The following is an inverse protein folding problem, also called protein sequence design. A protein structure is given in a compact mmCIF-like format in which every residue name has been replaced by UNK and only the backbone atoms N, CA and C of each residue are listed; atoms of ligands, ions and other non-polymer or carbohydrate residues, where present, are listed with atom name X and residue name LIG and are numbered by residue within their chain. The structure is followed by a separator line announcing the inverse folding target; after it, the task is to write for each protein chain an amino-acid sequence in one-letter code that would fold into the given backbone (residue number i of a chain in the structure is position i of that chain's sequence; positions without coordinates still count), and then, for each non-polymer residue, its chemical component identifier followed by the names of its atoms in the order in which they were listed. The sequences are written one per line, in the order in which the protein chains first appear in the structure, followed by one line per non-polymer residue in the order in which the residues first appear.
data_IF_245959853744
#
_entry.id   IF_245959853744
#
_cell.length_a   1.000
_cell.length_b   1.000
_cell.length_c   1.000
_cell.angle_alpha   90.00
_cell.angle_beta   90.00
_cell.angle_gamma   90.00
#
_symmetry.space_group_name_H-M   'P 1'
#
loop_
_entity.id
_entity.type
_entity.pdbx_description
1 polymer ?
#
# COMPACT_ATOMS: atom_id res chain seq x y z
N UNK A 1 -18.88 -44.15 -10.38
CA UNK A 1 -18.14 -43.76 -9.86
C UNK A 1 -17.07 -42.81 -10.26
N UNK A 2 -17.03 -41.46 -10.29
CA UNK A 2 -16.35 -40.18 -11.02
C UNK A 2 -14.92 -40.37 -10.78
N UNK A 3 -14.12 -40.31 -11.79
CA UNK A 3 -12.81 -40.03 -11.25
C UNK A 3 -12.13 -38.93 -11.88
N UNK A 4 -11.58 -38.72 -10.90
CA UNK A 4 -10.20 -37.16 -10.86
C UNK A 4 -9.45 -37.84 -12.13
N UNK A 5 -8.68 -36.88 -12.50
CA UNK A 5 -7.67 -36.48 -13.69
C UNK A 5 -6.37 -37.53 -12.74
N UNK A 6 -6.14 -37.68 -11.93
CA UNK A 6 -4.85 -38.33 -11.25
C UNK A 6 -5.43 -39.71 -11.16
N UNK A 7 -6.44 -40.52 -11.52
CA UNK A 7 -6.87 -41.96 -11.83
C UNK A 7 -7.86 -42.25 -9.93
N UNK A 8 -8.00 -41.35 -8.89
CA UNK A 8 -8.42 -41.62 -7.81
C UNK A 8 -9.88 -41.54 -7.99
N UNK A 9 -10.70 -42.43 -7.60
CA UNK A 9 -11.99 -42.12 -7.09
C UNK A 9 -12.77 -40.72 -6.80
N UNK A 10 -13.94 -40.16 -6.94
CA UNK A 10 -14.37 -38.97 -6.69
C UNK A 10 -15.76 -39.35 -5.76
N UNK A 11 -15.03 -39.50 -4.43
CA UNK A 11 -16.77 -39.97 -3.15
C UNK A 11 -17.67 -39.14 -3.36
N UNK A 12 -17.70 -37.49 -3.34
CA UNK A 12 -19.07 -37.09 -4.06
C UNK A 12 -18.71 -36.53 -5.55
N UNK A 13 -20.06 -36.30 -6.40
CA UNK A 13 -20.30 -36.39 -7.73
C UNK A 13 -20.16 -35.15 -7.93
N UNK A 14 -20.43 -34.15 -6.82
CA UNK A 14 -20.53 -32.92 -7.01
C UNK A 14 -19.31 -32.21 -7.12
N UNK A 15 -17.80 -32.67 -7.15
CA UNK A 15 -16.46 -31.84 -7.55
C UNK A 15 -16.10 -32.83 -8.31
N UNK A 16 -15.25 -32.18 -9.41
CA UNK A 16 -14.17 -32.60 -10.56
C UNK A 16 -12.67 -32.74 -9.81
N UNK A 17 -12.13 -32.99 -8.93
CA UNK A 17 -10.87 -33.60 -8.59
C UNK A 17 -10.64 -34.28 -7.01
N UNK A 18 -10.69 -34.47 -6.82
CA UNK A 18 -10.21 -35.64 -5.57
C UNK A 18 -9.49 -34.56 -4.10
N UNK A 19 -9.52 -34.64 -3.12
CA UNK A 19 -9.00 -33.75 -2.32
C UNK A 19 -7.42 -33.80 -1.98
N UNK A 20 -6.85 -34.82 -2.57
CA UNK A 20 -5.30 -34.45 -2.65
C UNK A 20 -5.11 -33.46 -4.03
N UNK A 21 -5.75 -33.57 -5.23
CA UNK A 21 -5.94 -32.93 -6.62
C UNK A 21 -6.35 -31.56 -5.87
N UNK A 22 -7.59 -31.19 -5.71
CA UNK A 22 -8.09 -30.24 -4.58
C UNK A 22 -6.63 -29.64 -4.22
N UNK A 23 -6.04 -29.78 -2.79
CA UNK A 23 -5.10 -29.55 -2.18
C UNK A 23 -3.78 -29.10 -3.16
N UNK A 24 -3.44 -29.85 -3.73
CA UNK A 24 -2.44 -29.32 -5.34
C UNK A 24 -2.65 -28.03 -5.45
N UNK A 25 -4.07 -27.94 -6.07
CA UNK A 25 -4.36 -26.69 -7.02
C UNK A 25 -4.34 -25.39 -6.41
N UNK A 26 -5.12 -25.53 -4.96
CA UNK A 26 -5.45 -24.63 -3.97
C UNK A 26 -4.49 -24.05 -3.55
N UNK A 27 -2.77 -25.09 -3.60
CA UNK A 27 -1.27 -24.73 -3.06
C UNK A 27 -0.56 -24.40 -4.44
N UNK A 28 -1.21 -23.99 -5.92
CA UNK A 28 -0.47 -23.32 -6.82
C UNK A 28 -1.62 -21.82 -7.13
N UNK A 29 -2.58 -21.24 -5.64
CA UNK A 29 -2.13 -19.76 -5.96
C UNK A 29 -1.24 -19.16 -6.49
N UNK A 30 -0.73 -18.04 -7.37
CA UNK A 30 0.09 -17.52 -7.96
C UNK A 30 0.64 -17.09 -6.75
N UNK A 31 2.35 -17.46 -6.85
CA UNK A 31 3.63 -17.35 -6.06
C UNK A 31 3.13 -15.62 -5.46
N UNK A 32 3.02 -15.01 -4.45
CA UNK A 32 2.82 -13.47 -4.19
C UNK A 32 4.35 -13.15 -4.75
N UNK A 33 4.20 -12.47 -6.21
CA UNK A 33 5.29 -11.48 -6.62
C UNK A 33 5.81 -10.14 -5.16
N UNK A 34 6.87 -10.14 -4.57
CA UNK A 34 7.15 -9.52 -3.54
C UNK A 34 6.74 -8.14 -3.99
N UNK A 35 6.03 -7.89 -3.41
CA UNK A 35 4.94 -6.66 -2.97
C UNK A 35 6.10 -5.36 -3.42
N UNK A 36 7.32 -5.15 -4.23
CA UNK A 36 7.85 -3.89 -3.78
C UNK A 36 7.30 -2.55 -5.07
N UNK A 37 7.53 -1.81 -4.41
CA UNK A 37 7.40 -0.28 -4.86
C UNK A 37 8.13 -0.40 -6.35
N UNK A 38 7.33 0.15 -6.78
CA UNK A 38 8.07 0.35 -8.23
C UNK A 38 9.53 1.25 -8.42
N UNK A 39 10.13 0.70 -9.61
CA UNK A 39 11.94 0.39 -9.28
C UNK A 39 12.56 2.00 -9.68
N UNK A 40 11.93 2.85 -10.08
CA UNK A 40 11.87 4.39 -10.29
C UNK A 40 11.12 4.95 -9.22
N UNK A 41 10.57 4.40 -8.16
CA UNK A 41 9.48 5.16 -6.92
C UNK A 41 10.39 6.29 -6.35
N UNK A 42 9.99 7.56 -6.87
CA UNK A 42 10.71 8.84 -6.22
C UNK A 42 11.72 8.97 -6.34
N UNK A 43 12.18 8.64 -7.88
CA UNK A 43 13.96 8.81 -7.85
C UNK A 43 13.92 10.16 -8.47
N UNK A 44 12.95 11.01 -8.75
CA UNK A 44 12.31 12.71 -9.25
C UNK A 44 11.81 13.05 -8.67
N UNK A 45 11.77 12.68 -7.37
CA UNK A 45 10.65 13.60 -6.40
C UNK A 45 9.08 13.51 -7.14
N UNK A 46 8.60 14.03 -6.61
CA UNK A 46 6.88 14.49 -6.49
C UNK A 46 6.67 14.91 -7.89
N UNK A 47 7.42 16.25 -8.01
CA UNK A 47 7.12 16.93 -8.82
C UNK A 47 7.35 17.05 -10.22
N UNK A 48 6.90 17.50 -11.50
CA UNK A 48 7.93 17.52 -12.85
C UNK A 48 8.50 18.88 -12.79
N UNK A 49 9.17 19.27 -13.97
CA UNK A 49 10.08 20.29 -14.08
C UNK A 49 9.00 21.83 -13.91
N UNK A 50 7.78 21.88 -14.23
CA UNK A 50 7.14 22.60 -14.04
C UNK A 50 6.46 22.71 -12.48
N UNK A 51 6.71 22.41 -11.82
CA UNK A 51 6.63 21.91 -10.26
C UNK A 51 5.12 21.78 -10.21
N UNK A 52 4.64 20.52 -11.09
CA UNK A 52 3.01 20.22 -11.17
C UNK A 52 3.38 18.50 -10.29
N UNK A 53 2.42 18.15 -9.30
CA UNK A 53 2.71 16.39 -9.24
C UNK A 53 2.71 15.69 -10.71
N UNK A 54 3.81 14.91 -10.39
CA UNK A 54 2.92 13.97 -11.82
C UNK A 54 2.64 12.74 -11.70
N UNK A 55 1.78 13.08 -12.96
CA UNK A 55 0.16 12.37 -12.82
C UNK A 55 0.08 10.40 -11.98
N UNK A 56 1.56 9.90 -12.32
CA UNK A 56 1.35 8.63 -12.00
C UNK A 56 1.25 8.62 -10.11
N UNK A 57 1.69 9.75 -9.49
CA UNK A 57 1.53 9.50 -8.35
C UNK A 57 -0.27 9.96 -7.97
N UNK A 58 -1.35 9.78 -9.05
CA UNK A 58 -2.81 10.37 -8.17
C UNK A 58 -3.68 9.34 -9.47
N UNK A 59 -3.24 8.62 -10.25
CA UNK A 59 -3.62 8.69 -11.37
C UNK A 59 -4.20 7.34 -11.65
N UNK A 60 -5.54 6.75 -12.31
CA UNK A 60 -5.56 5.19 -12.60
C UNK A 60 -4.08 4.45 -13.12
N UNK A 61 -4.40 3.41 -12.50
CA UNK A 61 -2.71 2.37 -13.50
C UNK A 61 -1.43 3.19 -13.47
N UNK A 62 -1.79 4.25 -12.35
CA UNK A 62 -0.39 5.03 -11.72
C UNK A 62 0.22 4.09 -10.66
N UNK A 63 1.70 4.82 -9.98
CA UNK A 63 1.75 4.20 -8.97
C UNK A 63 1.02 3.97 -8.01
N UNK A 64 0.06 4.83 -7.36
CA UNK A 64 -0.60 5.18 -6.19
C UNK A 64 -1.91 3.63 -6.68
N UNK A 65 -2.29 3.60 -7.54
CA UNK A 65 -3.46 2.61 -7.89
C UNK A 65 -2.69 0.97 -8.13
N UNK A 66 -1.37 0.93 -8.73
CA UNK A 66 -0.61 -0.44 -8.29
C UNK A 66 -0.19 -0.16 -7.01
N UNK A 67 0.58 0.24 -5.97
CA UNK A 67 0.81 0.20 -4.51
C UNK A 67 -0.61 0.12 -3.73
N UNK A 68 -1.97 0.80 -4.17
CA UNK A 68 -3.14 0.30 -3.70
C UNK A 68 -3.73 -1.23 -4.28
N UNK A 69 -3.20 -1.98 -5.22
CA UNK A 69 -3.52 -3.45 -5.36
C UNK A 69 -2.72 -4.14 -4.49
N UNK A 70 -1.63 -3.99 -4.84
CA UNK A 70 -0.29 -4.47 -4.46
C UNK A 70 -0.50 -4.87 -2.48
N UNK A 71 -0.85 -3.52 -1.86
CA UNK A 71 -1.45 -3.43 -0.81
C UNK A 71 -2.32 -4.86 -0.30
N UNK A 72 -3.25 -5.12 -0.81
CA UNK A 72 -4.28 -5.93 -0.44
C UNK A 72 -4.04 -7.18 -0.47
N UNK A 73 -2.97 -7.58 -1.51
CA UNK A 73 -2.85 -8.74 -2.45
C UNK A 73 -1.14 -9.20 -1.38
N UNK A 74 -0.84 -8.49 -0.32
CA UNK A 74 0.71 -8.39 0.07
C UNK A 74 -0.14 -9.70 1.60
N UNK A 75 1.63 -9.97 1.84
CA UNK A 75 0.99 -10.96 3.29
C UNK A 75 2.13 -10.30 4.02
N UNK A 76 1.50 -9.47 5.61
CA UNK A 76 0.11 -9.32 6.16
C UNK A 76 -0.43 -8.46 4.98
N UNK A 77 -1.70 -9.10 4.54
CA UNK A 77 -2.50 -8.09 3.68
C UNK A 77 -2.95 -7.10 4.33
N UNK A 78 -2.81 -5.44 3.63
CA UNK A 78 -3.71 -4.49 4.42
C UNK A 78 -5.21 -4.26 4.21
N UNK A 79 -5.38 -4.26 5.11
CA UNK A 79 -7.16 -3.52 5.72
C UNK A 79 -7.22 -2.04 5.62
N UNK A 80 -8.24 -1.69 5.25
CA UNK A 80 -8.79 -0.45 4.92
C UNK A 80 -8.83 0.36 6.22
N UNK A 81 -8.97 -0.12 7.41
CA UNK A 81 -8.86 0.27 8.96
C UNK A 81 -7.40 0.70 8.59
N UNK A 82 -6.18 -0.20 9.19
CA UNK A 82 -5.12 0.25 9.27
C UNK A 82 -4.87 1.29 7.84
N UNK A 83 -4.81 1.59 7.22
CA UNK A 83 -4.33 2.11 5.40
C UNK A 83 -5.29 3.56 6.24
N UNK A 84 -6.38 4.09 6.76
CA UNK A 84 -6.74 5.22 6.83
C UNK A 84 -6.36 5.89 8.22
N UNK A 85 -6.00 4.40 9.08
CA UNK A 85 -5.68 5.10 10.60
C UNK A 85 -3.96 5.71 9.90
N UNK A 86 -3.32 5.17 9.46
CA UNK A 86 -2.05 5.86 9.38
C UNK A 86 -2.05 7.10 8.25
N UNK A 87 -2.86 6.93 7.43
CA UNK A 87 -3.14 7.88 6.98
C UNK A 87 -3.83 9.83 7.76
N UNK A 88 -4.71 9.13 8.60
CA UNK A 88 -4.97 10.42 9.25
C UNK A 88 -4.20 11.02 10.07
N UNK A 89 -3.19 9.95 10.32
CA UNK A 89 -1.80 10.59 11.26
C UNK A 89 -1.08 11.60 10.33
N UNK A 90 -0.83 11.05 8.84
CA UNK A 90 -0.52 11.84 8.01
C UNK A 90 -1.57 13.83 7.69
N UNK A 91 -2.98 13.28 7.84
CA UNK A 91 -3.92 14.11 8.18
C UNK A 91 -3.74 15.39 9.11
N UNK A 92 -3.89 14.52 10.11
CA UNK A 92 -3.58 15.64 11.30
C UNK A 92 -2.21 16.22 11.37
N UNK A 93 -1.13 16.00 10.76
CA UNK A 93 0.17 16.84 10.73
C UNK A 93 -0.28 17.99 9.62
N UNK A 94 -0.91 17.60 8.33
CA UNK A 94 -1.47 18.74 7.78
C UNK A 94 -2.62 19.68 8.25
N UNK A 95 -3.65 19.52 8.93
CA UNK A 95 -4.52 19.96 9.57
C UNK A 95 -3.27 20.85 10.62
N UNK A 96 -2.32 20.13 11.68
CA UNK A 96 -1.56 20.97 12.22
C UNK A 96 -1.18 22.29 11.24
N UNK A 97 -0.50 21.84 10.31
CA UNK A 97 -0.17 22.81 9.71
C UNK A 97 -0.38 24.12 8.86
N UNK A 98 -1.71 23.79 8.81
CA UNK A 98 -2.63 24.75 8.69
C UNK A 98 -3.34 25.87 9.22
N UNK A 99 -3.25 25.34 10.66
CA UNK A 99 -3.39 26.06 12.02
C UNK A 99 -2.56 27.03 12.53
N UNK A 100 -1.00 26.49 12.33
CA UNK A 100 0.16 27.02 12.65
C UNK A 100 1.11 27.63 11.77
N UNK A 101 1.15 27.57 10.77
CA UNK A 101 1.94 27.86 9.63
C UNK A 101 3.34 27.31 9.77
N UNK A 102 3.32 26.43 10.88
CA UNK A 102 4.60 26.07 10.98
C UNK A 102 5.56 24.88 10.78
N UNK A 103 5.99 24.36 9.45
CA UNK A 103 6.37 23.59 9.22
C UNK A 103 7.45 22.94 9.89
N UNK A 104 8.55 23.37 10.64
CA UNK A 104 9.57 22.67 11.31
C UNK A 104 9.54 22.25 11.68
N UNK A 105 7.96 22.49 12.60
CA UNK A 105 7.48 22.11 13.77
C UNK A 105 6.73 20.74 13.20
N UNK A 106 5.78 20.60 11.96
CA UNK A 106 4.98 19.78 11.41
C UNK A 106 6.22 18.63 11.04
N UNK A 107 7.44 19.12 10.38
CA UNK A 107 8.22 18.03 10.00
C UNK A 107 8.61 17.38 10.72
N UNK A 108 9.20 17.22 12.02
CA UNK A 108 9.28 16.56 13.19
C UNK A 108 8.19 15.97 13.82
N UNK A 109 7.20 16.32 13.75
CA UNK A 109 5.99 15.61 13.66
C UNK A 109 5.89 14.23 12.40
N UNK A 110 5.83 14.46 11.87
CA UNK A 110 6.34 13.58 10.22
C UNK A 110 7.01 12.63 10.40
N UNK A 111 8.62 12.58 10.81
CA UNK A 111 9.42 12.01 11.24
C UNK A 111 8.55 11.25 12.34
N UNK A 112 7.68 11.09 13.37
CA UNK A 112 7.44 10.37 14.13
C UNK A 112 6.62 9.29 13.33
N UNK A 113 6.19 9.08 12.06
CA UNK A 113 5.91 8.07 11.51
C UNK A 113 6.78 6.81 11.24
N UNK A 114 8.02 7.33 11.21
CA UNK A 114 9.31 6.01 10.60
C UNK A 114 8.86 5.57 12.18
N UNK A 115 9.43 5.58 13.56
CA UNK A 115 9.14 4.80 14.29
C UNK A 115 7.70 4.20 14.67
N UNK A 116 6.87 4.37 13.68
CA UNK A 116 5.09 4.30 14.15
C UNK A 116 5.57 2.84 13.04
N UNK A 117 5.45 3.49 12.07
CA UNK A 117 5.78 2.04 10.99
C UNK A 117 6.81 0.75 11.12
N UNK A 118 7.93 1.21 11.54
CA UNK A 118 8.48 0.41 12.21
C UNK A 118 7.70 -0.90 13.22
N UNK A 119 7.38 -0.01 14.32
CA UNK A 119 6.67 -1.13 15.06
C UNK A 119 5.55 -1.81 14.55
N UNK A 120 5.04 -1.13 13.72
CA UNK A 120 3.68 -2.07 13.22
C UNK A 120 4.17 -2.96 12.57
N UNK A 121 5.22 -2.93 11.87
CA UNK A 121 6.42 -4.26 10.99
C UNK A 121 6.89 -5.28 12.02
N UNK A 122 7.84 -4.62 12.77
CA UNK A 122 8.33 -5.55 13.88
C UNK A 122 7.07 -6.50 14.50
N UNK A 123 5.51 -6.23 14.56
CA UNK A 123 4.69 -7.01 14.79
C UNK A 123 4.10 -7.92 13.83
N UNK A 124 4.54 -7.66 12.82
CA UNK A 124 4.28 -8.09 11.94
C UNK A 124 2.67 -7.88 11.30
N UNK A 125 2.34 -7.12 11.72
CA UNK A 125 0.97 -6.13 11.63
C UNK A 125 1.04 -5.72 10.39
N UNK A 126 2.19 -5.29 9.00
CA UNK A 126 1.94 -4.99 7.67
C UNK A 126 2.83 -5.41 7.21
N UNK A 127 3.04 -5.33 5.61
CA UNK A 127 3.71 -5.86 4.80
C UNK A 127 4.64 -4.80 4.74
N UNK A 128 6.03 -5.85 3.89
CA UNK A 128 7.22 -4.64 3.21
C UNK A 128 6.88 -3.76 3.07
N UNK A 129 5.84 -3.68 1.80
CA UNK A 129 5.70 -3.00 0.75
C UNK A 129 5.19 -1.49 1.26
N UNK A 130 4.67 -1.51 2.46
CA UNK A 130 3.71 -0.72 3.52
C UNK A 130 4.66 0.05 4.07
N UNK A 131 5.52 -0.52 5.11
CA UNK A 131 6.84 0.01 5.53
C UNK A 131 7.57 0.83 4.24
N UNK A 132 8.01 0.30 3.07
CA UNK A 132 9.25 1.00 2.34
C UNK A 132 8.10 1.76 1.77
N UNK A 133 6.83 2.12 1.31
CA UNK A 133 6.05 3.14 1.02
C UNK A 133 6.07 4.14 2.08
N UNK A 134 6.05 4.04 3.50
CA UNK A 134 5.98 5.20 4.11
C UNK A 134 6.99 5.81 4.51
N UNK A 135 9.11 4.81 4.45
CA UNK A 135 9.59 5.43 5.26
C UNK A 135 10.01 6.25 3.61
N UNK A 136 9.91 5.64 2.27
CA UNK A 136 10.42 6.12 1.24
C UNK A 136 10.11 7.89 0.63
N UNK A 137 8.51 7.93 1.36
CA UNK A 137 7.89 8.99 1.11
C UNK A 137 8.33 10.26 2.48
N UNK A 138 8.49 9.70 3.59
CA UNK A 138 9.07 10.42 4.48
C UNK A 138 10.18 11.21 4.28
N UNK A 139 11.75 10.62 3.62
CA UNK A 139 12.94 10.63 3.68
C UNK A 139 13.01 11.74 2.08
N UNK A 140 11.52 12.21 1.62
CA UNK A 140 11.92 12.86 0.14
C UNK A 140 11.47 14.43 0.77
N UNK A 141 10.67 14.48 1.54
CA UNK A 141 10.14 15.85 2.33
C UNK A 141 11.64 16.32 2.83
N UNK A 142 11.73 17.40 2.37
CA UNK A 142 12.85 18.10 2.85
C UNK A 142 12.25 19.00 3.81
N UNK A 143 12.87 19.68 4.69
CA UNK A 143 12.54 20.34 6.35
C UNK A 143 12.25 21.77 5.67
N UNK A 144 12.20 22.06 4.42
CA UNK A 144 12.32 23.78 4.00
C UNK A 144 11.54 23.67 3.08
N UNK A 145 11.04 22.76 3.00
CA UNK A 145 9.85 22.41 1.26
C UNK A 145 8.45 22.04 1.65
N UNK A 146 7.98 22.87 2.26
CA UNK A 146 6.17 21.86 2.91
C UNK A 146 5.88 21.27 1.30
N UNK A 147 6.19 22.05 0.31
CA UNK A 147 5.64 20.97 -0.58
C UNK A 147 5.25 20.01 -0.90
N UNK A 148 6.64 19.22 -0.78
CA UNK A 148 6.82 17.79 -0.90
C UNK A 148 6.04 17.46 0.39
N UNK A 149 5.52 17.89 1.35
CA UNK A 149 4.25 16.98 2.20
C UNK A 149 2.72 17.36 1.58
N UNK A 150 2.75 18.41 1.48
CA UNK A 150 1.27 18.79 1.33
C UNK A 150 0.72 18.57 0.33
N UNK A 151 1.72 18.79 -1.19
CA UNK A 151 1.10 18.58 -2.66
C UNK A 151 1.64 17.21 -2.64
N UNK A 152 3.09 16.89 -2.32
CA UNK A 152 3.59 15.64 -2.69
C UNK A 152 2.60 14.31 -2.11
N UNK A 153 3.23 13.97 -0.49
CA UNK A 153 3.10 13.30 -0.49
C UNK A 153 1.79 12.93 0.28
N UNK A 154 1.49 14.06 0.79
CA UNK A 154 -0.44 13.80 1.45
C UNK A 154 -1.42 13.88 0.51
N UNK A 155 -1.24 14.15 -1.03
CA UNK A 155 -1.96 13.70 -2.05
C UNK A 155 -2.19 12.65 -2.89
N UNK A 156 -0.47 11.71 -2.71
CA UNK A 156 -0.26 10.77 -3.35
C UNK A 156 -0.95 9.43 -2.40
N UNK A 157 -0.69 9.86 -0.85
CA UNK A 157 -1.26 8.68 0.05
C UNK A 157 -2.54 8.83 -0.02
N UNK A 158 -3.45 10.32 0.24
CA UNK A 158 -5.11 10.04 -0.23
C UNK A 158 -5.31 9.24 -1.54
N UNK A 159 -4.88 9.35 -2.87
CA UNK A 159 -4.68 8.37 -4.00
C UNK A 159 -4.85 7.17 -3.57
N UNK A 160 -3.85 6.37 -2.69
CA UNK A 160 -3.78 5.00 -2.27
C UNK A 160 -4.59 5.06 -1.58
N UNK A 161 -4.92 5.26 -0.56
CA UNK A 161 -6.23 5.31 0.30
C UNK A 161 -7.71 5.01 -0.45
N UNK A 162 -7.59 6.08 -1.60
CA UNK A 162 -8.62 6.10 -2.31
C UNK A 162 -8.89 5.22 -3.42
N UNK A 163 -8.46 4.33 -3.85
CA UNK A 163 -7.54 3.43 -4.63
C UNK A 163 -7.85 2.18 -4.23
N UNK A 164 -7.34 2.58 -3.12
CA UNK A 164 -7.32 0.89 -1.90
C UNK A 164 -8.74 0.30 -1.87
N UNK A 165 -9.74 1.93 -1.28
CA UNK A 165 -10.69 1.69 -0.88
C UNK A 165 -11.68 1.28 -2.19
N UNK A 166 -11.61 1.70 -3.58
CA UNK A 166 -11.93 1.30 -4.73
C UNK A 166 -11.72 -0.16 -5.33
N UNK A 167 -10.47 -1.12 -5.21
CA UNK A 167 -9.95 -2.50 -4.92
C UNK A 167 -10.74 -3.20 -4.23
N UNK A 168 -10.72 -3.03 -2.81
CA UNK A 168 -11.04 -3.72 -1.32
C UNK A 168 -12.45 -2.82 -0.73
N UNK A 169 -13.40 -3.05 -1.07
CA UNK A 169 -14.61 -1.87 -0.65
C UNK A 169 -14.55 -2.96 0.69
N UNK A 170 -15.50 -2.20 1.43
CA UNK A 170 -15.80 -2.71 2.92
C UNK A 170 -17.48 -3.49 2.75
N UNK A 171 -17.34 -4.48 2.62
CA UNK A 171 -18.60 -5.27 2.51
C UNK A 171 -19.59 -5.18 3.43
#
# INVERSE_FOLDING_TARGET
MKKCKCGKTINNPKYDLCYDCSKKTRGTGAVPQPSKLPDDYLAGGYFDEQGNLRERYIAKDGDADIIAKQLGWARPAMTNHQLRRFYGHVRAAANRLDMTENFSAVYINLKKLDPFVSEAKGKGKIPDLFYDFVIKNIKVIRPDHKEDFTKGFLEHFQAVVAFFTFHYPKK
#
